data_IF_496115539042
#
_entry.id   IF_496115539042
#
_cell.length_a   1.000
_cell.length_b   1.000
_cell.length_c   1.000
_cell.angle_alpha   90.00
_cell.angle_beta   90.00
_cell.angle_gamma   90.00
#
_symmetry.space_group_name_H-M   'P 1'
#
loop_
_entity.id
_entity.type
_entity.pdbx_description
1 polymer ?
#
# COMPACT_ATOMS: atom_id res chain seq x y z
N UNK A 1 -6.95 -3.53 23.27
CA UNK A 1 -5.45 -3.12 22.49
C UNK A 1 -6.33 -1.89 21.25
N UNK A 2 -6.82 -2.29 20.29
CA UNK A 2 -7.41 -1.78 19.45
C UNK A 2 -8.33 -0.41 19.06
N UNK A 3 -9.39 -1.23 20.44
CA UNK A 3 -9.86 0.27 20.58
C UNK A 3 -9.51 1.68 21.52
N UNK A 4 -8.12 1.66 21.89
CA UNK A 4 -7.63 2.23 22.99
C UNK A 4 -6.78 3.25 21.23
N UNK A 5 -6.43 2.43 20.55
CA UNK A 5 -5.66 2.87 19.24
C UNK A 5 -5.96 3.68 18.40
N UNK A 6 -7.58 3.36 18.44
CA UNK A 6 -8.86 4.18 17.23
C UNK A 6 -9.04 4.96 18.15
N UNK A 7 -9.20 5.37 19.35
CA UNK A 7 -9.53 6.74 20.45
C UNK A 7 -8.70 7.72 20.03
N UNK A 8 -7.51 7.42 20.54
CA UNK A 8 -6.29 8.04 19.95
C UNK A 8 -6.41 8.83 19.15
N UNK A 9 -6.19 7.61 17.86
CA UNK A 9 -6.20 8.25 16.41
C UNK A 9 -6.98 9.14 15.56
N UNK A 10 -8.70 8.77 16.20
CA UNK A 10 -9.15 9.60 16.11
C UNK A 10 -9.70 10.61 16.61
N UNK A 11 -9.22 11.45 17.80
CA UNK A 11 -9.17 12.47 18.65
C UNK A 11 -8.70 13.46 17.68
N UNK A 12 -9.47 14.45 18.19
CA UNK A 12 -8.78 15.82 17.18
C UNK A 12 -9.02 15.91 15.61
N UNK A 13 -8.96 15.01 14.81
CA UNK A 13 -9.53 14.48 13.31
C UNK A 13 -11.08 14.62 13.16
N UNK A 14 -11.36 15.32 11.83
CA UNK A 14 -12.97 15.67 11.40
C UNK A 14 -13.16 14.81 11.16
N UNK A 15 -14.80 15.10 11.33
CA UNK A 15 -15.71 14.22 10.66
C UNK A 15 -15.63 12.97 9.25
N UNK A 16 -15.34 13.73 8.38
CA UNK A 16 -15.12 13.36 7.08
C UNK A 16 -13.51 12.54 7.49
N UNK A 17 -12.66 12.91 7.92
CA UNK A 17 -11.13 11.58 8.26
C UNK A 17 -11.59 10.75 9.11
N UNK A 18 -12.34 11.23 10.26
CA UNK A 18 -12.90 10.03 10.94
C UNK A 18 -13.81 8.73 10.18
N UNK A 19 -14.52 8.86 9.07
CA UNK A 19 -15.80 8.10 8.12
C UNK A 19 -15.09 7.20 7.39
N UNK A 20 -13.77 8.08 6.87
CA UNK A 20 -13.04 7.37 6.14
C UNK A 20 -12.00 6.78 6.15
N UNK A 21 -11.41 6.53 7.64
CA UNK A 21 -10.79 6.21 8.21
C UNK A 21 -11.40 4.44 9.02
N UNK A 22 -12.69 4.94 9.54
CA UNK A 22 -13.47 3.65 9.78
C UNK A 22 -13.56 2.84 8.63
N UNK A 23 -13.84 3.41 7.75
CA UNK A 23 -13.91 2.28 6.52
C UNK A 23 -12.88 1.70 6.11
N UNK A 24 -11.29 2.33 6.09
CA UNK A 24 -10.21 1.71 5.57
C UNK A 24 -10.16 0.63 6.76
N UNK A 25 -10.07 0.80 8.14
CA UNK A 25 -9.95 0.23 9.55
C UNK A 25 -11.27 -1.28 8.86
N UNK A 26 -12.34 -1.13 8.25
CA UNK A 26 -13.27 -1.68 8.85
C UNK A 26 -13.40 -3.04 7.28
N UNK A 27 -12.84 -2.29 6.19
CA UNK A 27 -12.20 -2.92 5.02
C UNK A 27 -11.16 -3.90 5.11
N UNK A 28 -9.78 -3.57 5.92
CA UNK A 28 -8.71 -4.03 6.38
C UNK A 28 -9.34 -5.60 7.28
N UNK A 29 -10.43 -5.71 8.55
CA UNK A 29 -10.90 -6.75 8.96
C UNK A 29 -11.23 -7.53 8.28
N UNK A 30 -12.42 -6.93 7.34
CA UNK A 30 -13.29 -7.66 6.42
C UNK A 30 -12.79 -8.50 5.67
N UNK A 31 -10.88 -8.44 5.10
CA UNK A 31 -10.61 -9.14 4.38
C UNK A 31 -9.80 -10.08 4.53
N UNK A 32 -9.63 -10.17 6.03
CA UNK A 32 -9.07 -11.23 6.96
C UNK A 32 -9.64 -12.80 6.30
N UNK A 33 -10.96 -12.94 6.72
CA UNK A 33 -11.50 -14.20 6.47
C UNK A 33 -11.53 -14.33 5.17
N UNK A 34 -11.45 -13.38 4.20
CA UNK A 34 -11.27 -13.92 2.77
C UNK A 34 -9.53 -14.73 2.79
N UNK A 35 -8.77 -14.18 2.85
CA UNK A 35 -7.89 -14.41 3.23
C UNK A 35 -7.04 -15.92 3.75
N UNK A 36 -8.10 -16.26 4.82
CA UNK A 36 -8.01 -17.47 5.39
C UNK A 36 -8.19 -18.60 4.74
N UNK A 37 -9.86 -18.41 4.07
CA UNK A 37 -10.26 -19.21 2.74
C UNK A 37 -9.36 -19.73 2.01
N UNK A 38 -8.82 -18.80 1.49
CA UNK A 38 -7.39 -18.69 0.10
C UNK A 38 -7.10 -19.91 0.33
N UNK A 39 -6.12 -19.42 1.70
CA UNK A 39 -4.94 -20.25 2.09
C UNK A 39 -5.91 -22.30 2.40
N UNK A 40 -6.98 -22.17 2.59
CA UNK A 40 -7.51 -23.58 3.26
C UNK A 40 -7.86 -24.25 1.54
N UNK A 41 -7.90 -23.08 0.63
CA UNK A 41 -8.32 -23.77 -0.72
C UNK A 41 -6.99 -24.21 -1.37
N UNK A 42 -5.94 -24.31 -0.89
CA UNK A 42 -4.52 -24.64 -1.17
C UNK A 42 -4.31 -24.11 -3.10
N UNK A 43 -5.27 -23.04 -3.57
CA UNK A 43 -5.08 -22.70 -4.91
C UNK A 43 -4.24 -21.47 -4.87
N UNK A 44 -3.54 -21.91 -5.77
CA UNK A 44 -2.41 -20.38 -6.27
C UNK A 44 -4.25 -19.20 -6.98
N UNK A 45 -4.25 -18.38 -6.15
CA UNK A 45 -4.85 -17.10 -7.13
C UNK A 45 -4.43 -16.74 -8.36
N UNK A 46 -5.22 -16.12 -9.24
CA UNK A 46 -4.71 -15.22 -10.33
C UNK A 46 -4.42 -13.78 -9.59
N UNK A 47 -3.67 -13.53 -10.52
CA UNK A 47 -2.34 -12.16 -10.37
C UNK A 47 -3.58 -11.32 -9.69
N UNK A 48 -5.01 -11.01 -10.51
CA UNK A 48 -5.94 -10.02 -10.33
C UNK A 48 -6.63 -10.37 -8.80
N UNK A 49 -7.26 -11.20 -8.38
CA UNK A 49 -7.44 -12.12 -7.41
C UNK A 49 -6.30 -11.55 -6.17
N UNK A 50 -5.23 -11.94 -6.42
CA UNK A 50 -4.57 -11.97 -5.53
C UNK A 50 -3.86 -10.50 -5.29
N UNK A 51 -4.25 -9.64 -6.03
CA UNK A 51 -3.64 -8.15 -6.14
C UNK A 51 -5.11 -7.51 -5.29
N UNK A 52 -6.09 -7.69 -5.67
CA UNK A 52 -7.58 -7.06 -4.57
C UNK A 52 -7.70 -7.70 -3.06
N UNK A 53 -7.05 -9.22 -2.71
CA UNK A 53 -7.08 -9.57 -1.82
C UNK A 53 -6.23 -8.38 -0.77
N UNK A 54 -4.82 -8.54 -1.24
CA UNK A 54 -3.67 -8.48 -1.02
C UNK A 54 -3.50 -6.86 -0.33
N UNK A 55 -4.05 -5.99 -0.83
CA UNK A 55 -4.47 -4.54 -0.97
C UNK A 55 -5.66 -4.15 0.26
N UNK A 56 -6.45 -5.19 0.31
CA UNK A 56 -6.91 -5.42 1.31
C UNK A 56 -6.50 -5.83 2.91
N UNK A 57 -5.89 -7.02 2.56
CA UNK A 57 -4.61 -7.32 4.03
C UNK A 57 -3.95 -6.53 4.47
N UNK A 58 -3.06 -6.00 3.78
CA UNK A 58 -1.86 -5.01 3.87
C UNK A 58 -2.08 -3.94 4.93
N UNK A 59 -3.54 -3.86 5.09
CA UNK A 59 -3.71 -2.41 6.46
C UNK A 59 -3.27 -1.21 5.30
N UNK A 60 -2.31 -0.71 4.36
CA UNK A 60 -2.20 0.48 4.03
C UNK A 60 -3.03 1.08 3.94
N UNK A 61 -4.34 1.52 3.54
CA UNK A 61 -4.82 2.75 3.93
C UNK A 61 -5.18 3.22 5.01
N UNK A 62 -4.82 2.29 5.91
CA UNK A 62 -5.09 2.83 7.72
C UNK A 62 -3.76 3.63 7.72
N UNK A 63 -2.71 2.95 7.11
CA UNK A 63 -1.42 3.59 7.28
C UNK A 63 -1.21 5.51 7.06
N UNK A 64 -1.97 5.22 5.67
CA UNK A 64 -2.21 6.30 4.89
C UNK A 64 -3.10 7.48 5.61
N UNK A 65 -3.98 6.73 6.16
CA UNK A 65 -4.81 8.05 7.13
C UNK A 65 -4.09 8.62 8.30
N UNK A 66 -2.82 7.74 9.08
CA UNK A 66 -1.80 8.15 9.67
C UNK A 66 -1.60 9.52 9.38
N UNK A 67 -0.42 9.24 7.70
CA UNK A 67 0.25 10.49 7.48
C UNK A 67 -0.63 11.89 8.06
N UNK A 68 -1.68 11.65 7.33
CA UNK A 68 -2.50 12.93 7.44
C UNK A 68 -2.53 13.44 9.37
N UNK A 69 -2.93 12.32 10.02
CA UNK A 69 -3.37 12.30 11.39
C UNK A 69 -2.13 12.78 12.45
N UNK A 70 -0.94 12.16 11.96
CA UNK A 70 0.64 12.18 12.68
C UNK A 70 1.31 13.72 12.06
N UNK A 71 0.74 14.29 11.19
CA UNK A 71 1.06 15.38 10.87
C UNK A 71 0.19 16.54 10.96
N UNK A 72 -0.43 16.32 11.73
CA UNK A 72 -1.57 17.80 11.90
C UNK A 72 -1.90 18.33 10.52
N UNK A 73 -1.89 17.04 9.47
CA UNK A 73 -2.97 18.44 8.74
C UNK A 73 -4.12 17.40 7.53
N UNK A 74 -5.23 18.37 6.78
CA UNK A 74 -6.14 16.74 6.27
C UNK A 74 -5.54 17.16 5.08
N UNK A 75 -5.46 16.19 4.10
CA UNK A 75 -5.64 16.68 2.52
C UNK A 75 -7.09 17.42 1.85
N UNK A 76 -7.16 18.12 1.15
CA UNK A 76 -8.04 18.54 0.28
C UNK A 76 -9.11 17.43 -0.39
N UNK A 77 -10.28 17.28 -0.36
CA UNK A 77 -10.92 16.30 -0.98
C UNK A 77 -11.00 15.99 -2.20
N UNK A 78 -10.78 16.79 -2.87
CA UNK A 78 -10.53 17.27 -4.78
C UNK A 78 -9.35 16.77 -4.96
N UNK A 79 -8.13 16.20 -3.83
CA UNK A 79 -6.83 16.21 -4.05
C UNK A 79 -7.20 14.87 -3.76
N UNK A 80 -7.73 14.13 -2.84
CA UNK A 80 -7.66 12.98 -2.39
C UNK A 80 -8.59 12.09 -3.12
N UNK A 81 -9.58 12.64 -3.88
CA UNK A 81 -10.42 11.60 -4.93
C UNK A 81 -9.67 11.85 -6.38
N UNK A 82 -8.77 12.68 -6.58
CA UNK A 82 -8.05 13.32 -7.99
C UNK A 82 -7.51 11.83 -8.52
N UNK A 83 -7.73 11.13 -9.20
CA UNK A 83 -7.42 9.71 -9.92
C UNK A 83 -5.75 9.55 -10.09
N UNK A 84 -4.75 11.21 -9.52
CA UNK A 84 -3.55 10.90 -10.15
C UNK A 84 -2.98 10.43 -8.59
N UNK A 85 -3.92 10.90 -7.47
CA UNK A 85 -3.33 10.85 -5.95
C UNK A 85 -3.87 9.43 -5.72
N UNK A 86 -5.29 9.10 -6.30
CA UNK A 86 -5.62 7.47 -5.53
C UNK A 86 -4.71 6.45 -6.42
N UNK A 87 -3.81 6.70 -7.61
CA UNK A 87 -3.45 6.27 -8.00
C UNK A 87 -1.67 6.11 -7.54
N UNK A 88 -1.45 7.01 -6.81
CA UNK A 88 -0.21 7.39 -5.84
C UNK A 88 -0.57 6.53 -4.57
N UNK A 89 -1.35 6.58 -4.16
CA UNK A 89 -1.88 5.75 -2.78
C UNK A 89 -1.91 4.13 -3.58
N UNK A 90 -2.52 3.45 -4.31
CA UNK A 90 -2.37 2.47 -4.92
C UNK A 90 -0.88 2.01 -5.06
N UNK A 91 0.12 2.20 -5.30
CA UNK A 91 1.25 2.45 -5.93
C UNK A 91 1.92 2.14 -4.57
N UNK A 92 1.71 3.48 -3.86
CA UNK A 92 2.17 3.03 -2.32
C UNK A 92 2.21 1.98 -1.49
N UNK A 93 1.01 1.37 -1.75
CA UNK A 93 0.34 0.38 -1.47
C UNK A 93 1.04 -0.93 -2.06
N UNK A 94 1.07 -1.09 -3.10
CA UNK A 94 1.36 -1.97 -3.85
C UNK A 94 3.21 -2.60 -4.07
N UNK A 95 3.67 -1.25 -3.99
CA UNK A 95 5.30 -1.79 -4.24
C UNK A 95 5.46 -2.28 -2.59
N UNK A 96 5.40 -1.83 -1.29
CA UNK A 96 5.83 -2.84 0.16
C UNK A 96 5.26 -4.48 -0.39
N UNK A 97 4.27 -4.75 -1.19
CA UNK A 97 3.67 -5.88 -1.27
C UNK A 97 5.14 -6.42 -1.71
N UNK A 98 4.82 -5.87 -2.97
CA UNK A 98 5.56 -6.91 -4.31
C UNK A 98 7.43 -6.97 -3.76
N UNK A 99 7.76 -5.93 -2.82
CA UNK A 99 9.24 -6.24 -2.43
C UNK A 99 9.17 -7.50 -1.08
N UNK A 100 8.29 -7.43 -0.22
CA UNK A 100 7.70 -8.06 0.40
C UNK A 100 7.99 -9.73 0.21
N UNK A 101 7.01 -9.77 -0.89
CA UNK A 101 6.75 -11.04 -1.65
C UNK A 101 7.99 -11.70 -2.19
N UNK A 102 9.07 -11.19 -2.57
CA UNK A 102 10.29 -11.22 -3.26
C UNK A 102 11.14 -11.90 -1.69
N UNK A 103 11.37 -10.98 -0.61
CA UNK A 103 11.79 -11.39 0.52
C UNK A 103 11.29 -12.57 1.33
N UNK A 104 10.18 -12.55 1.30
CA UNK A 104 9.11 -13.61 2.41
C UNK A 104 8.99 -14.88 1.36
N UNK A 105 9.39 -15.06 0.10
CA UNK A 105 9.17 -16.19 -1.06
C UNK A 105 9.38 -17.79 -0.10
N UNK A 106 11.13 -17.49 0.24
CA UNK A 106 11.77 -18.92 0.36
C UNK A 106 10.93 -19.69 1.83
N UNK A 107 10.06 -18.69 2.90
CA UNK A 107 9.50 -19.25 3.81
C UNK A 107 8.45 -19.63 3.26
N UNK A 108 7.68 -18.75 2.94
CA UNK A 108 6.24 -18.72 2.76
C UNK A 108 6.19 -20.13 1.85
N UNK A 109 6.58 -20.15 0.19
CA UNK A 109 7.12 -21.22 -0.30
C UNK A 109 7.18 -22.75 0.54
N UNK A 110 8.54 -22.80 1.84
CA UNK A 110 8.64 -23.73 2.94
C UNK A 110 7.36 -24.28 3.58
N UNK A 111 6.43 -23.72 4.02
CA UNK A 111 5.12 -23.54 4.70
C UNK A 111 3.91 -23.38 3.77
N UNK A 112 4.03 -23.69 2.41
CA UNK A 112 3.27 -24.60 1.49
C UNK A 112 2.04 -23.18 1.29
N UNK A 113 2.64 -22.20 1.70
CA UNK A 113 1.55 -20.51 0.99
C UNK A 113 1.63 -20.74 -0.42
N UNK A 114 0.70 -20.16 -1.47
CA UNK A 114 0.06 -20.21 -2.23
C UNK A 114 -0.30 -18.77 -2.79
N UNK A 115 -0.49 -17.69 -1.68
CA UNK A 115 -0.77 -16.16 -1.66
C UNK A 115 0.65 -15.45 -1.97
N UNK A 116 1.68 -15.55 -2.85
CA UNK A 116 2.77 -15.09 -3.23
C UNK A 116 3.02 -14.49 -4.92
N UNK A 117 3.44 -13.02 -5.37
CA UNK A 117 3.84 -12.81 -6.23
C UNK A 117 5.33 -13.35 -7.46
N UNK A 118 5.74 -14.11 -6.40
CA UNK A 118 6.80 -14.83 -7.15
C UNK A 118 6.23 -16.45 -7.89
N UNK A 119 5.17 -16.94 -7.02
CA UNK A 119 4.75 -17.82 -7.46
C UNK A 119 3.71 -17.57 -8.72
N UNK A 120 3.36 -16.69 -8.57
CA UNK A 120 2.07 -16.51 -9.59
C UNK A 120 3.03 -16.39 -10.49
N UNK A 121 3.83 -15.09 -10.60
CA UNK A 121 5.05 -14.94 -11.74
C UNK A 121 5.00 -15.99 -12.91
N UNK A 122 5.48 -17.11 -11.92
CA UNK A 122 5.83 -18.04 -12.23
C UNK A 122 5.09 -19.55 -12.73
N UNK A 123 3.60 -19.17 -12.42
CA UNK A 123 2.64 -19.91 -13.05
C UNK A 123 2.46 -19.46 -14.12
N UNK A 124 2.24 -17.88 -14.63
CA UNK A 124 1.96 -17.34 -15.88
C UNK A 124 3.15 -17.28 -16.70
N UNK A 125 4.54 -17.60 -16.62
CA UNK A 125 5.74 -17.23 -16.97
C UNK A 125 6.21 -18.32 -17.30
N UNK A 126 6.35 -19.56 -16.65
CA UNK A 126 7.44 -20.50 -16.43
C UNK A 126 8.78 -19.95 -15.96
N UNK A 127 10.10 -20.36 -16.08
CA UNK A 127 11.15 -20.21 -15.76
C UNK A 127 11.19 -20.59 -13.84
N UNK A 128 12.93 -20.24 -13.31
CA UNK A 128 13.10 -20.11 -12.07
C UNK A 128 12.63 -19.59 -11.25
N UNK A 129 12.22 -19.44 -9.87
CA UNK A 129 12.13 -19.06 -8.99
C UNK A 129 13.04 -17.38 -9.08
N UNK A 130 13.88 -17.60 -9.06
CA UNK A 130 14.74 -16.21 -9.43
C UNK A 130 14.56 -15.50 -10.17
N UNK A 131 14.06 -15.99 -11.58
CA UNK A 131 13.65 -15.06 -13.08
C UNK A 131 12.09 -14.43 -12.41
N UNK A 132 11.37 -15.20 -12.03
CA UNK A 132 10.35 -14.40 -11.64
C UNK A 132 10.65 -13.53 -10.17
N UNK A 133 10.95 -13.51 -9.30
CA UNK A 133 11.42 -12.79 -8.18
C UNK A 133 12.26 -11.39 -8.99
N UNK A 134 12.99 -11.40 -10.08
CA UNK A 134 13.61 -10.66 -10.26
C UNK A 134 12.69 -9.58 -11.63
N UNK A 135 11.53 -10.67 -12.16
CA UNK A 135 10.50 -9.89 -12.68
C UNK A 135 9.59 -9.02 -11.63
N UNK A 136 9.59 -9.83 -10.70
CA UNK A 136 8.93 -8.81 -9.60
C UNK A 136 9.32 -7.80 -8.94
N UNK A 137 10.59 -7.52 -8.95
CA UNK A 137 11.18 -6.18 -8.72
C UNK A 137 11.28 -5.39 -9.57
N UNK A 138 11.43 -5.96 -11.11
CA UNK A 138 11.02 -5.06 -12.42
C UNK A 138 10.00 -4.38 -12.45
N UNK A 139 8.67 -5.42 -11.97
CA UNK A 139 7.14 -4.17 -11.99
C UNK A 139 7.49 -3.52 -10.58
N UNK A 140 8.36 -3.80 -8.92
CA UNK A 140 8.25 -2.84 -8.60
C UNK A 140 8.66 -1.57 -8.59
N UNK A 141 10.07 -1.78 -9.47
CA UNK A 141 10.45 -0.57 -10.27
C UNK A 141 9.51 0.58 -10.80
N UNK A 142 9.34 0.04 -11.80
CA UNK A 142 8.16 0.20 -12.70
C UNK A 142 7.08 1.48 -11.97
N UNK A 143 6.71 0.35 -10.57
CA UNK A 143 5.33 1.25 -9.92
C UNK A 143 6.24 2.52 -9.22
N UNK A 144 7.57 2.44 -9.12
CA UNK A 144 8.32 3.80 -8.23
C UNK A 144 8.44 4.89 -9.22
N UNK A 145 9.36 4.46 -10.43
CA UNK A 145 9.35 5.67 -11.66
C UNK A 145 7.65 6.20 -11.71
N UNK A 146 6.32 5.53 -11.77
CA UNK A 146 5.52 5.48 -12.17
C UNK A 146 4.83 6.82 -11.00
N UNK A 147 5.13 6.53 -9.65
CA UNK A 147 4.73 7.40 -8.85
C UNK A 147 5.28 8.39 -8.39
N UNK A 148 7.30 8.50 -8.48
CA UNK A 148 7.64 9.68 -9.28
C UNK A 148 7.52 10.86 -10.13
N UNK A 149 7.21 10.14 -11.18
CA UNK A 149 6.41 10.74 -12.94
C UNK A 149 5.14 11.69 -11.86
N UNK A 150 4.16 10.82 -11.50
CA UNK A 150 3.09 11.17 -10.79
C UNK A 150 3.07 12.43 -10.16
N UNK A 151 3.92 12.25 -8.41
CA UNK A 151 4.21 12.95 -8.01
C UNK A 151 4.47 14.80 -8.34
N UNK A 152 5.54 14.69 -9.95
CA UNK A 152 5.87 15.91 -9.99
C UNK A 152 4.71 16.52 -10.87
N UNK A 153 3.98 15.94 -11.07
CA UNK A 153 2.29 16.63 -11.29
C UNK A 153 1.26 17.14 -10.82
N UNK A 154 1.73 16.74 -9.52
CA UNK A 154 0.31 17.23 -8.44
C UNK A 154 0.60 18.96 -8.36
N UNK A 155 1.83 19.73 -8.55
CA UNK A 155 1.75 21.48 -8.17
C UNK A 155 0.50 21.42 -9.68
N UNK A 156 0.56 20.77 -10.54
CA UNK A 156 -0.79 21.16 -11.76
C UNK A 156 -1.71 21.19 -11.24
N UNK A 157 -2.11 19.95 -10.74
CA UNK A 157 -3.36 19.66 -10.44
C UNK A 157 -3.88 20.02 -9.19
N UNK A 158 -2.79 20.81 -7.99
CA UNK A 158 -3.18 21.67 -7.52
C UNK A 158 -3.78 23.42 -7.95
N UNK A 159 -2.93 23.67 -9.11
CA UNK A 159 -3.80 24.91 -10.21
C UNK A 159 -4.63 24.91 -10.62
N UNK A 160 -4.96 23.40 -11.30
CA UNK A 160 -5.95 23.16 -11.99
C UNK A 160 -7.27 22.96 -11.09
N UNK A 161 -7.14 22.48 -9.85
CA UNK A 161 -8.26 22.65 -8.74
C UNK A 161 -8.30 24.19 -8.01
N UNK A 162 -7.96 24.85 -8.38
CA UNK A 162 -8.05 26.25 -7.84
C UNK A 162 -7.20 25.99 -6.52
N UNK A 163 -6.24 25.52 -5.52
CA UNK A 163 -6.09 24.89 -4.27
C UNK A 163 -5.62 26.23 -3.52
N UNK A 164 -5.96 26.84 -2.76
CA UNK A 164 -5.27 27.67 -2.02
C UNK A 164 -3.75 27.47 -1.49
N UNK A 165 -3.12 28.54 -0.48
CA UNK A 165 -1.64 28.18 -0.39
C UNK A 165 -1.79 27.25 0.42
N UNK A 166 -2.79 27.01 1.46
CA UNK A 166 -2.60 25.77 2.50
C UNK A 166 -2.61 24.50 1.97
N UNK A 167 -4.26 24.57 0.78
CA UNK A 167 -4.45 23.42 0.31
C UNK A 167 -2.87 22.66 -0.78
N UNK A 168 -2.47 23.84 -1.14
CA UNK A 168 -1.31 23.49 -1.93
C UNK A 168 0.11 22.29 -1.05
N UNK A 169 0.01 23.22 -0.27
CA UNK A 169 0.37 22.49 0.94
C UNK A 169 0.12 21.23 1.80
N UNK A 170 -0.67 20.97 2.09
CA UNK A 170 -1.57 19.85 2.36
C UNK A 170 -1.41 18.40 1.39
N UNK A 171 -1.32 18.74 0.15
CA UNK A 171 -1.46 17.79 -0.98
C UNK A 171 0.36 17.39 -1.02
N UNK A 172 1.06 18.54 -1.21
CA UNK A 172 2.45 17.96 -0.77
C UNK A 172 3.13 17.20 -0.02
N UNK A 173 2.54 17.83 1.54
CA UNK A 173 2.88 17.04 2.60
C UNK A 173 2.73 15.68 2.61
N UNK A 174 1.41 15.47 1.76
CA UNK A 174 0.48 14.32 1.91
C UNK A 174 1.80 13.07 0.73
N UNK A 175 1.89 13.61 -0.24
CA UNK A 175 2.46 13.11 -0.99
C UNK A 175 3.92 12.56 -0.27
N UNK A 176 4.94 13.49 0.23
CA UNK A 176 5.69 13.37 0.82
C UNK A 176 5.78 12.34 2.05
N UNK A 177 4.46 12.36 3.00
CA UNK A 177 3.72 10.98 3.36
C UNK A 177 3.98 9.77 2.66
N UNK A 178 3.56 10.07 1.29
CA UNK A 178 3.68 8.15 0.48
C UNK A 178 5.08 8.29 0.38
N UNK A 179 6.01 9.17 -0.22
CA UNK A 179 7.02 8.93 -0.43
C UNK A 179 7.80 8.21 0.45
N UNK A 180 7.86 8.87 1.80
CA UNK A 180 7.95 8.37 2.85
C UNK A 180 8.34 7.21 3.53
N UNK A 181 6.52 6.99 2.98
CA UNK A 181 6.23 5.13 3.63
C UNK A 181 6.67 4.31 2.56
N UNK A 182 7.44 4.20 1.42
CA UNK A 182 7.60 3.64 0.53
C UNK A 182 9.25 3.49 0.95
N UNK A 183 10.17 4.77 1.33
CA UNK A 183 11.33 4.93 1.36
C UNK A 183 11.82 4.19 2.94
N UNK A 184 10.96 4.37 3.83
CA UNK A 184 10.94 4.04 4.72
C UNK A 184 10.51 2.24 5.13
N UNK A 185 9.62 1.89 4.05
CA UNK A 185 9.44 0.50 4.32
C UNK A 185 10.67 -0.32 3.80
N UNK A 186 11.31 -0.10 2.30
CA UNK A 186 12.38 -0.54 1.86
C UNK A 186 13.71 -0.40 2.79
N UNK A 187 13.67 0.80 3.63
CA UNK A 187 15.16 0.62 4.86
C UNK A 187 14.62 -0.08 5.64
N UNK A 188 13.59 -0.49 6.50
CA UNK A 188 13.06 -1.49 7.28
C UNK A 188 13.41 -3.05 6.62
N UNK A 189 12.97 -3.31 5.03
CA UNK A 189 13.22 -4.37 4.84
C UNK A 189 14.29 -5.06 4.94
N UNK A 190 16.19 -3.84 4.72
CA UNK A 190 17.32 -4.03 4.40
C UNK A 190 17.85 -4.34 5.95
N UNK A 191 17.02 -3.60 6.82
CA UNK A 191 17.72 -3.57 8.54
C UNK A 191 16.91 -4.64 9.06
N UNK A 192 15.76 -5.47 8.64
CA UNK A 192 15.10 -6.33 9.69
C UNK A 192 15.33 -8.08 9.81
N UNK A 193 15.31 -8.66 10.78
CA UNK A 193 15.98 -9.69 11.13
C UNK A 193 14.31 -10.83 10.91
N UNK A 194 13.57 -10.08 10.47
CA UNK A 194 12.28 -10.91 9.85
C UNK A 194 12.54 -11.79 8.88
N UNK A 195 12.82 -11.73 7.84
CA UNK A 195 13.16 -12.29 6.98
C UNK A 195 14.81 -13.11 7.11
N UNK A 196 15.26 -13.40 8.43
CA UNK A 196 16.46 -13.87 8.82
C UNK A 196 15.87 -15.58 8.98
N UNK A 197 15.99 -16.16 8.15
CA UNK A 197 15.32 -17.62 8.89
C UNK A 197 15.08 -18.55 7.61
#
# INVERSE_FOLDING_TARGET
AFADLWERSARGMSARWRARSAYNWEWYFACHPAEAAGRLSGRLPDREGYLALRRGTAAMETLFDMVERLNRFEVPQEVLHHPTLRLMRQLAADIPSFTNDVHSYAQEFARGDVANMVMIVREEHGGTPEEAAAQVMREAQAMVDRFVGLSAQVPGICDLLGLSPAGREAARRYVDGLASWIAGYHRWEVDTGRYDG
#
